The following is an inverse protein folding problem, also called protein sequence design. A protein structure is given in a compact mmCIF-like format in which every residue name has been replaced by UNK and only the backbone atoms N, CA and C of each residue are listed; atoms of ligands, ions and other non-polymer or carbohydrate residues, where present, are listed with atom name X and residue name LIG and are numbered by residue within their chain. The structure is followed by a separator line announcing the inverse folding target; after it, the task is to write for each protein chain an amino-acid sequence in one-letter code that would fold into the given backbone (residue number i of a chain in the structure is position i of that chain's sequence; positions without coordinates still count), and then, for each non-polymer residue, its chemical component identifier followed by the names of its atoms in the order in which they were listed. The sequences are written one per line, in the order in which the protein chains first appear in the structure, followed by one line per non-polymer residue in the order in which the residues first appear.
data_IF_553291404365
#
_entry.id   IF_553291404365
#
_cell.length_a   1.000
_cell.length_b   1.000
_cell.length_c   1.000
_cell.angle_alpha   90.00
_cell.angle_beta   90.00
_cell.angle_gamma   90.00
#
_symmetry.space_group_name_H-M   'P 1'
#
loop_
_entity.id
_entity.type
_entity.pdbx_description
1 polymer ?
#
# COMPACT_ATOMS: atom_id res chain seq x y z
N UNK A 1 4.32 -2.27 25.36
CA UNK A 1 3.53 -3.32 25.11
C UNK A 1 1.71 -2.73 24.60
N UNK A 2 1.81 -1.32 23.73
CA UNK A 2 0.95 -1.14 22.93
C UNK A 2 0.40 -2.08 21.84
N UNK A 3 1.61 -3.10 21.15
CA UNK A 3 1.37 -3.74 19.91
C UNK A 3 1.10 -5.05 20.46
N UNK A 4 0.97 -5.40 20.97
CA UNK A 4 0.36 -6.78 21.89
C UNK A 4 -0.98 -6.61 21.58
N UNK A 5 -1.47 -5.29 22.58
CA UNK A 5 -2.69 -5.23 23.38
C UNK A 5 -3.70 -5.04 22.14
N UNK A 6 -2.92 -4.31 20.75
CA UNK A 6 -3.78 -3.93 20.03
C UNK A 6 -4.21 -4.96 18.53
N UNK A 7 -2.63 -5.91 18.78
CA UNK A 7 -3.17 -7.64 18.05
C UNK A 7 -4.09 -8.27 18.65
N UNK A 8 -4.18 -8.62 19.69
CA UNK A 8 -4.78 -9.67 20.52
C UNK A 8 -6.49 -8.90 20.35
N UNK A 9 -6.45 -7.92 20.69
CA UNK A 9 -7.79 -6.82 20.38
C UNK A 9 -8.63 -7.22 18.90
N UNK A 10 -7.50 -7.25 18.07
CA UNK A 10 -8.07 -7.36 16.64
C UNK A 10 -8.32 -9.25 16.61
N UNK A 11 -7.79 -10.04 17.06
CA UNK A 11 -7.49 -11.50 16.67
C UNK A 11 -8.80 -12.42 17.49
N UNK A 12 -9.21 -11.32 19.05
CA UNK A 12 -10.26 -11.46 19.83
C UNK A 12 -11.91 -11.54 19.47
N UNK A 13 -11.43 -10.34 18.98
CA UNK A 13 -12.69 -9.23 18.48
C UNK A 13 -13.12 -9.97 16.72
N UNK A 14 -12.61 -11.27 16.60
CA UNK A 14 -12.90 -12.02 15.58
C UNK A 14 -14.30 -12.76 15.57
N UNK A 15 -15.41 -12.30 14.50
CA UNK A 15 -17.14 -12.75 15.15
C UNK A 15 -16.70 -13.90 13.41
N UNK A 16 -17.85 -14.68 13.27
CA UNK A 16 -17.54 -15.78 12.29
C UNK A 16 -18.53 -15.03 11.57
N UNK A 17 -17.89 -15.85 10.28
CA UNK A 17 -18.44 -15.46 9.18
C UNK A 17 -19.74 -16.34 8.92
N UNK A 18 -21.21 -15.79 8.02
CA UNK A 18 -22.01 -16.88 8.27
C UNK A 18 -22.51 -17.47 7.19
N UNK A 19 -21.31 -17.09 5.98
CA UNK A 19 -21.03 -18.20 4.99
C UNK A 19 -19.45 -17.55 4.09
N UNK A 20 -18.48 -18.28 4.11
CA UNK A 20 -17.28 -18.03 3.50
C UNK A 20 -17.79 -17.78 1.91
N UNK A 21 -17.93 -16.53 1.31
CA UNK A 21 -17.54 -15.71 0.34
C UNK A 21 -16.41 -16.18 -0.51
N UNK A 22 -15.97 -17.09 -1.53
CA UNK A 22 -15.06 -16.93 -2.71
C UNK A 22 -15.04 -15.80 -2.62
N UNK A 23 -13.90 -15.73 -3.09
CA UNK A 23 -12.51 -14.12 -3.26
C UNK A 23 -13.46 -13.36 -5.15
N UNK A 24 -14.18 -12.43 -4.82
CA UNK A 24 -14.88 -12.16 -6.06
C UNK A 24 -13.52 -12.02 -7.42
N UNK A 25 -13.54 -12.62 -8.45
CA UNK A 25 -12.54 -12.53 -9.15
C UNK A 25 -11.91 -11.33 -9.71
N UNK A 26 -10.61 -10.64 -9.98
CA UNK A 26 -10.42 -9.29 -10.32
C UNK A 26 -9.95 -8.93 -11.27
N UNK A 27 -9.46 -10.55 -11.96
CA UNK A 27 -9.43 -10.41 -13.87
C UNK A 27 -10.26 -9.66 -14.49
N UNK A 28 -11.54 -9.92 -14.77
CA UNK A 28 -12.57 -9.64 -15.33
C UNK A 28 -12.32 -7.73 -15.24
N UNK A 29 -12.61 -7.35 -14.65
CA UNK A 29 -12.88 -6.36 -13.96
C UNK A 29 -11.75 -5.29 -14.81
N UNK A 30 -10.30 -6.32 -14.72
CA UNK A 30 -9.01 -5.34 -15.07
C UNK A 30 -9.01 -5.83 -16.31
N UNK A 31 -9.72 -6.13 -17.09
CA UNK A 31 -9.81 -6.87 -18.61
C UNK A 31 -10.92 -5.81 -19.21
N UNK A 32 -11.56 -5.42 -18.25
CA UNK A 32 -12.89 -4.54 -18.97
C UNK A 32 -12.37 -3.03 -18.80
N UNK A 33 -11.49 -2.70 -18.08
CA UNK A 33 -11.05 -1.38 -17.85
C UNK A 33 -9.46 -1.36 -18.94
N UNK A 34 -8.75 -2.05 -19.20
CA UNK A 34 -8.00 -2.12 -20.02
C UNK A 34 -8.53 -2.50 -22.05
N UNK A 35 -9.42 -2.67 -21.63
CA UNK A 35 -10.26 -3.09 -23.16
C UNK A 35 -10.71 -1.61 -23.32
N UNK A 36 -11.21 -1.33 -22.61
CA UNK A 36 -11.96 -0.17 -22.59
C UNK A 36 -10.57 1.28 -23.13
N UNK A 37 -9.68 1.07 -22.42
CA UNK A 37 -8.68 2.48 -22.28
C UNK A 37 -8.01 1.78 -23.73
N UNK A 38 -8.05 0.58 -24.33
CA UNK A 38 -7.30 0.16 -25.56
C UNK A 38 -8.30 0.70 -26.71
N UNK A 39 -9.23 0.68 -26.39
CA UNK A 39 -10.64 1.46 -27.66
C UNK A 39 -10.85 2.54 -27.46
N UNK A 40 -10.58 3.33 -26.40
CA UNK A 40 -10.39 4.72 -26.21
C UNK A 40 -9.24 5.39 -26.39
N UNK A 41 -8.12 4.83 -26.68
CA UNK A 41 -6.52 5.24 -26.34
C UNK A 41 -6.22 6.13 -25.30
N UNK A 42 -7.33 5.96 -24.31
CA UNK A 42 -6.70 6.84 -23.07
C UNK A 42 -7.91 6.84 -22.32
N UNK A 43 -7.85 7.09 -20.44
CA UNK A 43 -8.78 7.35 -19.76
C UNK A 43 -8.44 9.07 -19.24
N UNK A 44 -9.53 9.93 -19.63
CA UNK A 44 -9.31 11.15 -18.55
C UNK A 44 -8.83 10.60 -16.62
N UNK A 45 -8.32 11.72 -16.69
CA UNK A 45 -8.19 12.04 -15.12
C UNK A 45 -8.28 13.53 -14.31
N UNK A 46 -9.04 12.95 -13.25
CA UNK A 46 -9.45 14.97 -12.56
C UNK A 46 -8.40 14.90 -11.76
N UNK A 47 -7.17 14.15 -11.52
CA UNK A 47 -5.77 14.43 -10.81
C UNK A 47 -5.06 13.38 -11.28
N UNK A 48 -3.55 14.06 -10.64
CA UNK A 48 -2.52 12.95 -10.31
C UNK A 48 -2.88 11.63 -10.18
N UNK A 49 -3.01 10.68 -10.33
CA UNK A 49 -3.56 9.31 -10.04
C UNK A 49 -4.69 9.31 -9.74
N UNK A 50 -6.01 10.09 -10.45
CA UNK A 50 -7.28 9.92 -10.24
C UNK A 50 -7.84 9.86 -11.06
N UNK A 51 -8.68 8.19 -11.64
CA UNK A 51 -9.38 8.18 -12.58
C UNK A 51 -10.42 9.20 -12.26
N UNK A 52 -11.04 9.58 -13.36
CA UNK A 52 -12.45 11.06 -13.80
C UNK A 52 -13.49 10.43 -13.48
N UNK A 53 -14.13 10.73 -12.58
CA UNK A 53 -15.41 10.41 -12.01
C UNK A 53 -16.83 10.23 -12.97
N UNK A 54 -16.42 10.96 -14.30
CA UNK A 54 -17.74 10.64 -15.24
C UNK A 54 -16.90 9.50 -16.24
N UNK A 55 -15.81 9.03 -16.38
CA UNK A 55 -15.36 8.06 -17.32
C UNK A 55 -16.02 6.68 -16.20
N UNK A 56 -15.27 6.87 -14.60
CA UNK A 56 -15.96 5.48 -13.75
C UNK A 56 -17.53 5.80 -13.87
N UNK A 57 -18.49 6.65 -13.76
CA UNK A 57 -19.80 6.13 -13.86
C UNK A 57 -19.86 5.53 -15.22
N UNK A 58 -19.43 5.84 -16.70
CA UNK A 58 -19.28 5.38 -17.71
C UNK A 58 -18.88 3.85 -18.12
N UNK A 59 -17.82 3.26 -17.25
CA UNK A 59 -17.47 2.18 -17.38
C UNK A 59 -18.90 0.64 -16.05
N UNK A 60 -18.77 2.00 -15.03
CA UNK A 60 -20.48 1.00 -14.40
C UNK A 60 -21.50 1.16 -15.22
N UNK A 61 -21.63 2.10 -16.27
CA UNK A 61 -22.96 1.69 -16.97
C UNK A 61 -22.49 0.70 -17.98
N UNK A 62 -21.23 0.55 -18.86
CA UNK A 62 -21.48 -0.21 -20.05
C UNK A 62 -21.13 -1.24 -19.13
N UNK A 63 -20.63 -1.90 -18.23
CA UNK A 63 -20.85 -3.06 -17.95
C UNK A 63 -21.73 -3.56 -16.72
N UNK A 64 -22.37 -2.97 -16.20
CA UNK A 64 -23.59 -2.94 -15.68
C UNK A 64 -22.99 -3.69 -13.77
N UNK A 65 -21.87 -2.89 -13.68
CA UNK A 65 -21.26 -3.66 -12.19
C UNK A 65 -20.14 -2.43 -11.89
N UNK A 66 -19.79 -2.58 -10.50
CA UNK A 66 -18.94 -1.82 -10.32
C UNK A 66 -17.98 -2.92 -9.58
N UNK A 67 -15.98 -3.31 -9.95
CA UNK A 67 -15.53 -3.82 -9.10
C UNK A 67 -15.36 -3.34 -7.30
N UNK A 68 -15.24 -4.58 -6.91
CA UNK A 68 -14.97 -4.22 -5.40
C UNK A 68 -13.98 -2.77 -4.69
N UNK A 69 -14.53 -1.83 -4.22
CA UNK A 69 -13.42 -0.50 -3.96
C UNK A 69 -14.10 0.11 -5.54
N UNK A 70 -14.28 0.21 -6.49
CA UNK A 70 -14.83 1.14 -7.36
C UNK A 70 -13.48 1.08 -8.69
N UNK A 71 -13.79 1.38 -9.61
CA UNK A 71 -13.19 1.71 -10.86
C UNK A 71 -12.05 2.95 -10.59
N UNK A 72 -12.21 3.74 -10.30
CA UNK A 72 -11.47 4.75 -10.07
C UNK A 72 -9.99 4.31 -9.26
N UNK A 73 -10.34 3.64 -7.69
CA UNK A 73 -9.41 2.66 -7.06
C UNK A 73 -8.57 1.53 -7.90
N UNK A 74 -9.36 1.05 -8.45
CA UNK A 74 -8.59 -0.34 -9.30
C UNK A 74 -7.44 0.44 -10.51
N UNK A 75 -8.32 1.45 -11.27
CA UNK A 75 -7.36 2.35 -12.19
C UNK A 75 -6.30 2.82 -11.54
N UNK A 76 -6.30 2.93 -10.61
CA UNK A 76 -4.94 3.75 -9.80
C UNK A 76 -3.91 2.43 -9.40
N UNK A 77 -4.36 1.13 -9.00
CA UNK A 77 -3.35 -0.12 -8.64
C UNK A 77 -3.20 -0.69 -10.12
N UNK A 78 -3.67 -0.70 -10.75
CA UNK A 78 -3.25 -1.00 -12.31
C UNK A 78 -2.34 0.17 -13.05
N UNK A 79 -2.63 0.60 -12.65
CA UNK A 79 -1.51 2.00 -13.21
C UNK A 79 -0.18 1.87 -12.08
N UNK A 80 -0.09 1.27 -10.70
CA UNK A 80 1.04 1.14 -10.55
C UNK A 80 1.49 -0.32 -10.45
N UNK A 81 1.03 -1.59 -11.04
CA UNK A 81 1.46 -2.66 -11.21
C UNK A 81 1.59 -2.65 -13.08
N UNK A 82 2.06 -1.61 -13.80
CA UNK A 82 2.02 -1.90 -15.01
C UNK A 82 1.07 -1.83 -16.17
N UNK A 83 0.12 -2.24 -15.61
CA UNK A 83 -1.19 -2.33 -16.61
C UNK A 83 -1.96 -1.42 -17.65
N UNK A 84 -1.96 -0.60 -16.78
CA UNK A 84 -2.00 1.33 -17.58
C UNK A 84 -0.55 2.19 -17.02
N UNK A 85 -0.52 3.11 -17.83
CA UNK A 85 0.24 4.08 -17.59
C UNK A 85 -0.06 5.37 -17.27
N UNK A 86 0.34 6.17 -16.58
CA UNK A 86 0.12 7.37 -16.03
C UNK A 86 0.60 8.46 -16.81
N UNK A 87 -0.36 9.53 -17.71
CA UNK A 87 0.28 10.74 -18.09
C UNK A 87 -0.26 11.66 -17.47
N UNK A 88 0.28 13.11 -18.66
CA UNK A 88 -0.21 14.20 -17.93
C UNK A 88 -2.31 14.26 -18.14
N UNK A 89 -2.77 13.76 -16.66
CA UNK A 89 -4.40 14.20 -17.03
C UNK A 89 -4.90 13.34 -17.24
N UNK A 90 -4.44 12.06 -18.28
CA UNK A 90 -4.88 10.69 -18.77
C UNK A 90 -4.19 9.69 -18.00
N UNK A 91 -4.81 8.88 -18.56
CA UNK A 91 -3.90 6.80 -18.21
C UNK A 91 -4.14 6.47 -19.89
N UNK A 92 -3.27 5.65 -19.95
CA UNK A 92 -3.26 5.16 -21.32
C UNK A 92 -2.59 3.84 -20.75
N UNK A 93 -3.30 2.92 -22.02
CA UNK A 93 -2.86 1.26 -21.57
C UNK A 93 -1.12 1.06 -21.72
N UNK A 94 -0.83 0.19 -21.06
CA UNK A 94 1.11 0.02 -21.23
C UNK A 94 0.55 -1.51 -21.55
N UNK A 95 -0.27 -2.42 -21.11
CA UNK A 95 0.41 -3.73 -20.99
C UNK A 95 -0.71 -4.52 -22.42
N UNK A 96 -0.20 -5.11 -23.23
CA UNK A 96 -1.29 -5.66 -24.09
C UNK A 96 -2.32 -6.52 -23.75
N UNK A 97 -3.37 -6.44 -24.25
CA UNK A 97 -4.68 -7.61 -23.72
C UNK A 97 -4.31 -9.10 -23.31
N UNK A 98 -3.95 -9.61 -24.59
CA UNK A 98 -3.46 -10.57 -24.75
C UNK A 98 -2.38 -10.97 -23.19
N UNK A 99 -1.53 -10.15 -23.21
CA UNK A 99 -0.78 -10.49 -22.22
C UNK A 99 -1.39 -10.61 -20.75
N UNK A 100 -2.21 -9.94 -20.66
CA UNK A 100 -3.55 -9.46 -19.51
C UNK A 100 -4.50 -10.92 -19.20
N UNK A 101 -4.66 -11.30 -20.71
CA UNK A 101 -5.42 -12.63 -20.57
C UNK A 101 -4.98 -13.96 -19.83
N UNK A 102 -3.64 -13.49 -19.76
CA UNK A 102 -2.16 -14.54 -19.57
C UNK A 102 -1.99 -14.43 -17.98
N UNK A 103 -2.66 -13.56 -17.45
CA UNK A 103 -2.32 -13.20 -15.73
C UNK A 103 -3.45 -14.37 -15.02
N UNK A 104 -2.82 -15.05 -14.46
CA UNK A 104 -4.03 -15.80 -13.40
C UNK A 104 -4.45 -14.55 -12.17
N UNK A 105 -5.56 -14.89 -11.63
CA UNK A 105 -6.37 -14.33 -10.80
C UNK A 105 -5.32 -14.08 -9.48
N UNK A 106 -4.41 -14.86 -9.01
CA UNK A 106 -3.95 -14.95 -8.09
C UNK A 106 -2.77 -13.83 -8.50
N UNK A 107 -1.64 -14.09 -9.11
CA UNK A 107 -0.93 -13.52 -9.62
C UNK A 107 -1.22 -11.62 -9.90
N UNK A 108 -2.74 -11.70 -10.42
CA UNK A 108 -3.11 -10.39 -10.67
C UNK A 108 -3.12 -9.40 -9.33
N UNK A 109 -4.42 -10.08 -8.13
CA UNK A 109 -4.48 -10.16 -6.98
C UNK A 109 -2.91 -9.34 -6.14
N UNK A 110 -2.03 -10.39 -6.45
CA UNK A 110 -0.50 -9.91 -6.04
C UNK A 110 0.05 -8.96 -6.54
N UNK A 111 0.13 -8.31 -7.75
CA UNK A 111 0.60 -7.50 -8.66
C UNK A 111 -0.42 -5.83 -7.77
N UNK A 112 -1.63 -6.16 -7.60
CA UNK A 112 -2.38 -4.85 -7.35
C UNK A 112 -2.23 -4.67 -6.10
N UNK A 113 -1.47 -5.58 -5.11
CA UNK A 113 -1.28 -5.48 -3.55
C UNK A 113 0.10 -4.80 -3.57
N UNK A 114 1.40 -5.63 -4.26
CA UNK A 114 2.14 -4.78 -4.55
C UNK A 114 2.79 -3.67 -5.10
N UNK A 115 1.49 -2.84 -5.78
CA UNK A 115 1.85 -1.73 -6.39
C UNK A 115 1.54 -0.80 -4.95
N UNK A 116 1.36 -0.83 -3.98
CA UNK A 116 1.16 0.26 -2.79
C UNK A 116 2.28 -0.48 -2.37
N UNK A 117 2.38 -2.00 -1.55
CA UNK A 117 3.23 -2.68 -0.50
C UNK A 117 4.74 -2.45 -1.21
N UNK A 118 5.06 -2.56 -2.51
CA UNK A 118 6.58 -2.44 -3.15
C UNK A 118 6.52 -0.88 -3.65
N UNK A 119 5.89 0.08 -4.52
CA UNK A 119 6.09 0.77 -5.28
C UNK A 119 5.19 2.31 -4.71
N UNK A 120 4.25 2.07 -3.52
CA UNK A 120 3.47 2.71 -2.42
C UNK A 120 2.54 4.17 -3.91
N UNK A 121 2.16 3.22 -4.52
CA UNK A 121 0.56 3.57 -5.22
C UNK A 121 -0.72 3.09 -4.90
N UNK A 122 -1.48 3.73 -5.00
CA UNK A 122 -1.87 4.83 -4.96
C UNK A 122 -1.29 6.06 -3.93
N UNK A 123 -0.24 7.03 -4.56
CA UNK A 123 0.41 7.66 -3.76
C UNK A 123 -0.91 8.66 -2.96
N UNK A 124 -2.34 9.04 -3.12
CA UNK A 124 -2.90 9.43 -1.47
C UNK A 124 -2.64 8.28 -0.74
N UNK A 125 -2.29 7.03 -0.46
CA UNK A 125 -2.30 6.46 0.64
C UNK A 125 -1.04 6.19 0.96
N UNK A 126 -0.15 6.53 0.32
CA UNK A 126 1.49 6.48 0.41
C UNK A 126 1.91 7.60 1.51
N UNK A 127 0.89 8.93 1.22
CA UNK A 127 0.62 10.63 2.09
C UNK A 127 0.11 10.01 3.00
N UNK A 128 -1.03 9.65 3.33
CA UNK A 128 -1.71 8.91 4.49
C UNK A 128 -0.91 7.92 5.65
N UNK A 129 -0.29 7.28 4.75
CA UNK A 129 0.76 6.50 5.55
C UNK A 129 2.34 7.34 6.67
N UNK A 130 2.45 8.56 5.62
CA UNK A 130 3.88 9.44 6.18
C UNK A 130 2.88 10.45 6.97
N UNK A 131 1.53 10.69 6.61
CA UNK A 131 1.29 11.16 7.50
C UNK A 131 1.11 10.72 9.05
N UNK A 132 0.35 9.44 8.98
CA UNK A 132 0.53 8.36 10.24
C UNK A 132 2.16 8.06 10.93
N UNK A 133 2.75 8.25 9.83
CA UNK A 133 4.16 7.90 10.41
C UNK A 133 5.10 9.18 11.08
N UNK A 134 4.35 10.31 10.89
CA UNK A 134 4.96 11.98 11.05
C UNK A 134 5.80 12.61 10.26
N UNK A 135 6.15 11.57 9.41
CA UNK A 135 7.25 11.68 8.27
C UNK A 135 6.96 13.37 7.65
N UNK A 136 8.40 14.13 7.60
CA UNK A 136 8.75 15.07 7.13
C UNK A 136 8.17 14.99 5.43
N UNK A 137 7.17 16.11 5.00
CA UNK A 137 7.04 16.11 3.55
C UNK A 137 7.97 15.66 2.76
N UNK A 138 8.97 17.03 2.74
CA UNK A 138 9.93 16.29 1.77
C UNK A 138 10.58 15.12 1.57
N UNK A 139 11.15 14.78 2.87
CA UNK A 139 11.25 13.24 3.15
C UNK A 139 10.47 11.70 2.56
N UNK A 140 8.77 12.34 3.13
CA UNK A 140 8.02 11.28 2.50
C UNK A 140 8.07 11.26 0.60
N UNK A 141 8.11 12.69 0.22
CA UNK A 141 8.46 12.57 -1.33
C UNK A 141 9.63 12.27 -1.63
N UNK A 142 10.92 12.47 -0.90
CA UNK A 142 12.01 11.48 -1.65
C UNK A 142 11.88 10.48 -1.68
N UNK A 143 11.00 9.68 -0.49
CA UNK A 143 10.97 8.34 -0.68
C UNK A 143 9.84 7.56 -2.00
N UNK A 144 8.91 8.27 -1.93
CA UNK A 144 8.47 7.75 -3.24
C UNK A 144 8.71 8.22 -4.71
N UNK A 145 9.15 9.14 -4.41
CA UNK A 145 10.29 9.60 -5.72
C UNK A 145 11.62 8.41 -5.94
N UNK A 146 12.54 7.84 -5.07
CA UNK A 146 13.37 7.02 -4.81
C UNK A 146 12.38 5.58 -5.20
N UNK A 147 11.39 5.40 -4.72
CA UNK A 147 11.28 4.21 -5.22
C UNK A 147 10.89 3.81 -6.53
N UNK A 148 9.87 4.77 -6.66
CA UNK A 148 9.43 4.98 -8.23
C UNK A 148 10.69 4.95 -9.44
N UNK A 149 11.69 6.00 -9.46
CA UNK A 149 13.08 5.50 -9.87
C UNK A 149 13.47 4.45 -10.33
N UNK A 150 13.74 3.21 -9.04
CA UNK A 150 14.25 2.30 -8.69
C UNK A 150 13.57 1.59 -9.78
N UNK A 151 12.66 1.52 -9.58
CA UNK A 151 11.28 0.59 -10.30
C UNK A 151 11.18 0.52 -11.87
N UNK A 152 11.34 1.95 -12.34
CA UNK A 152 11.55 2.53 -13.95
C UNK A 152 12.69 1.82 -14.27
N UNK A 153 13.97 2.05 -13.40
CA UNK A 153 15.04 1.50 -13.87
C UNK A 153 15.75 -0.34 -14.32
N UNK A 154 15.06 -0.83 -13.35
CA UNK A 154 14.63 -2.18 -13.30
C UNK A 154 13.60 -2.82 -14.56
N UNK A 155 12.91 -1.76 -14.61
CA UNK A 155 11.85 -2.43 -16.06
C UNK A 155 12.09 -1.81 -17.25
N UNK A 156 13.39 -0.80 -17.45
CA UNK A 156 14.04 -0.64 -18.51
C UNK A 156 15.62 -0.78 -18.57
N UNK A 157 15.69 -1.88 -17.73
CA UNK A 157 17.41 -2.53 -18.05
C UNK A 157 17.52 -3.50 -19.38
N UNK A 158 16.39 -3.24 -20.49
CA UNK A 158 16.69 -3.67 -21.64
C UNK A 158 17.31 -2.32 -23.00
N UNK A 159 17.11 -1.37 -22.76
CA UNK A 159 17.49 0.02 -23.24
C UNK A 159 17.63 1.32 -22.83
N UNK A 160 18.65 1.80 -23.00
CA UNK A 160 18.51 3.13 -22.49
C UNK A 160 19.52 3.34 -21.33
N UNK A 161 21.12 3.16 -20.95
CA UNK A 161 21.65 3.87 -19.67
C UNK A 161 21.59 5.22 -19.85
N UNK A 162 20.59 5.76 -19.78
CA UNK A 162 20.63 7.41 -19.24
C UNK A 162 20.27 7.28 -17.67
N UNK A 163 20.93 7.10 -16.64
CA UNK A 163 20.68 7.72 -15.17
C UNK A 163 19.79 8.67 -14.76
N UNK A 164 18.69 8.53 -14.89
CA UNK A 164 17.88 9.22 -14.23
C UNK A 164 17.78 9.54 -12.82
N UNK A 165 18.85 10.46 -12.57
CA UNK A 165 18.57 10.89 -10.98
C UNK A 165 17.27 11.98 -10.50
N UNK A 166 16.89 11.20 -9.63
CA UNK A 166 15.87 11.77 -8.75
C UNK A 166 15.89 13.34 -9.25
N UNK A 167 14.62 13.47 -9.84
CA UNK A 167 14.85 15.34 -10.51
C UNK A 167 14.46 16.30 -8.97
N UNK A 168 15.14 15.84 -7.80
CA UNK A 168 15.70 17.08 -7.08
C UNK A 168 16.60 17.89 -7.35
N UNK A 169 16.23 18.93 -7.20
CA UNK A 169 17.06 20.75 -7.49
C UNK A 169 18.59 20.45 -6.54
N UNK A 170 18.49 19.47 -5.74
CA UNK A 170 19.22 19.18 -4.36
C UNK A 170 19.30 17.76 -3.60
N UNK A 171 19.79 17.42 -3.73
CA UNK A 171 20.06 16.55 -2.99
C UNK A 171 20.90 15.97 -1.62
N UNK A 172 21.81 16.97 -1.65
CA UNK A 172 22.49 17.65 -0.17
C UNK A 172 21.69 17.39 1.12
N UNK A 173 20.33 17.69 1.18
CA UNK A 173 19.96 18.02 1.84
C UNK A 173 19.24 16.65 2.36
N UNK A 174 19.64 15.56 2.02
CA UNK A 174 18.68 14.12 2.32
C UNK A 174 19.94 12.87 2.24
N UNK A 175 20.45 13.23 3.45
CA UNK A 175 21.82 12.52 3.99
C UNK A 175 21.07 10.67 3.86
N UNK A 176 22.05 9.78 3.04
CA UNK A 176 22.02 8.81 2.47
C UNK A 176 21.38 7.99 3.67
N UNK A 177 21.75 7.63 4.74
CA UNK A 177 21.68 6.90 5.73
C UNK A 177 20.01 7.15 6.63
N UNK A 178 19.75 8.27 7.00
CA UNK A 178 18.65 8.91 6.87
C UNK A 178 17.42 9.00 6.13
N UNK A 179 17.69 8.57 4.85
CA UNK A 179 17.04 8.32 3.88
C UNK A 179 16.69 6.75 4.39
N UNK A 180 17.59 5.81 4.36
CA UNK A 180 17.55 4.50 4.41
C UNK A 180 16.47 3.84 5.57
N UNK A 181 16.79 4.83 6.82
CA UNK A 181 16.22 4.99 8.34
C UNK A 181 14.88 4.91 7.78
N UNK A 182 14.06 6.20 6.92
CA UNK A 182 12.97 6.31 7.22
C UNK A 182 12.19 5.51 5.90
N UNK A 183 13.15 5.18 4.75
CA UNK A 183 12.17 3.98 3.94
C UNK A 183 12.38 2.57 4.71
N UNK A 184 13.01 2.05 5.41
CA UNK A 184 12.87 0.87 6.35
C UNK A 184 11.55 1.40 7.33
N UNK A 185 11.46 2.59 7.80
CA UNK A 185 10.45 2.85 8.40
C UNK A 185 9.28 2.76 7.87
N UNK A 186 8.88 3.29 6.21
CA UNK A 186 7.48 3.35 5.81
C UNK A 186 7.29 1.70 5.32
N UNK A 187 8.13 0.85 5.06
CA UNK A 187 8.02 -0.57 4.73
C UNK A 187 8.00 -1.17 6.23
N UNK A 188 8.17 -1.39 7.07
CA UNK A 188 8.09 -1.62 8.90
C UNK A 188 6.78 -1.43 8.58
N UNK A 189 6.04 -0.35 9.09
CA UNK A 189 4.92 0.01 9.28
C UNK A 189 3.55 -0.61 8.10
N UNK A 190 4.31 -0.97 6.55
CA UNK A 190 3.10 -1.82 6.14
C UNK A 190 3.19 -3.01 6.30
N UNK A 191 4.67 -3.83 6.57
CA UNK A 191 4.88 -4.93 6.74
C UNK A 191 3.97 -5.42 8.04
N UNK A 192 3.73 -4.78 8.87
CA UNK A 192 2.93 -5.40 9.87
C UNK A 192 1.81 -5.64 10.14
N UNK A 193 1.16 -4.71 9.82
CA UNK A 193 -0.03 -5.05 8.92
C UNK A 193 -0.09 -6.17 7.73
N UNK A 194 0.61 -5.98 7.18
CA UNK A 194 0.49 -7.37 6.08
C UNK A 194 0.24 -8.77 6.56
N UNK A 195 1.52 -8.52 7.67
CA UNK A 195 1.69 -10.36 7.74
C UNK A 195 0.83 -10.13 8.98
N UNK A 196 0.02 -9.33 10.03
CA UNK A 196 -0.96 -9.97 10.64
C UNK A 196 -2.34 -10.32 10.22
N UNK A 197 -2.19 -9.51 9.14
CA UNK A 197 -3.87 -10.05 8.49
C UNK A 197 -3.71 -11.71 7.41
N UNK A 198 -2.10 -12.01 7.53
CA UNK A 198 -2.10 -13.34 6.76
C UNK A 198 -2.16 -14.53 7.73
N UNK A 199 -1.81 -13.69 9.14
CA UNK A 199 -2.62 -14.31 10.53
C UNK A 199 -3.86 -14.55 10.54
N UNK A 200 -4.60 -13.54 10.32
CA UNK A 200 -6.45 -13.92 10.58
C UNK A 200 -6.78 -15.36 10.27
N UNK A 201 -7.92 -15.60 10.82
CA UNK A 201 -8.86 -17.00 10.05
C UNK A 201 -9.57 -16.03 9.05
N UNK A 202 -9.50 -17.32 7.86
CA UNK A 202 -10.38 -16.55 6.83
C UNK A 202 -11.73 -16.96 7.11
N UNK A 203 -12.56 -17.58 7.99
CA UNK A 203 -13.82 -18.19 8.50
C UNK A 203 -14.54 -16.76 9.55
N UNK A 204 -13.14 -16.01 9.35
CA UNK A 204 -13.63 -14.90 10.79
C UNK A 204 -14.06 -13.29 9.62
N UNK A 205 -14.75 -12.62 10.39
CA UNK A 205 -14.76 -11.11 10.12
C UNK A 205 -13.98 -10.16 11.06
N UNK A 206 -13.37 -8.92 10.67
CA UNK A 206 -12.87 -8.21 12.06
C UNK A 206 -13.55 -7.19 12.19
N UNK A 207 -13.07 -6.21 12.98
CA UNK A 207 -13.51 -4.68 13.02
C UNK A 207 -12.63 -4.21 12.66
N UNK A 208 -12.98 -2.77 12.11
CA UNK A 208 -11.84 -1.86 11.37
C UNK A 208 -11.44 -1.28 11.92
N UNK A 209 -11.96 -0.79 12.85
CA UNK A 209 -11.36 0.16 14.41
C UNK A 209 -10.36 -0.82 14.87
N UNK A 210 -10.01 -1.95 15.21
CA UNK A 210 -9.35 -2.74 15.58
C UNK A 210 -8.22 -3.07 14.81
N UNK A 211 -8.48 -3.23 13.35
CA UNK A 211 -7.39 -3.13 12.15
C UNK A 211 -6.72 -1.71 12.09
N UNK A 212 -7.36 -0.33 11.93
CA UNK A 212 -6.58 0.95 12.47
C UNK A 212 -5.71 0.77 13.84
N UNK A 213 -5.88 0.68 14.92
CA UNK A 213 -5.35 0.61 16.11
C UNK A 213 -4.21 -0.45 16.00
N UNK A 214 -4.18 -1.42 15.31
CA UNK A 214 -3.11 -2.56 14.96
C UNK A 214 -1.85 -1.48 14.40
N UNK A 215 -2.73 -0.77 12.85
CA UNK A 215 -1.76 0.02 12.48
C UNK A 215 -1.09 0.93 12.48
N UNK A 216 -1.67 1.59 13.68
CA UNK A 216 -0.88 2.75 14.42
C UNK A 216 0.06 1.91 15.37
N UNK A 217 -0.33 0.56 16.06
CA UNK A 217 1.15 0.40 16.78
C UNK A 217 1.87 0.01 15.68
N UNK A 218 1.96 -0.53 14.55
CA UNK A 218 3.11 -0.98 13.64
C UNK A 218 3.40 0.33 12.80
N UNK A 219 2.86 1.65 12.65
CA UNK A 219 3.89 3.08 12.19
C UNK A 219 4.49 3.14 13.75
N UNK A 220 4.29 3.34 14.89
CA UNK A 220 4.36 3.55 16.07
C UNK A 220 6.23 3.12 16.29
N UNK A 221 5.76 1.75 16.20
CA UNK A 221 6.99 1.12 16.37
C UNK A 221 8.01 1.22 15.25
N UNK A 222 7.26 0.98 14.03
CA UNK A 222 8.56 1.38 12.87
C UNK A 222 9.06 2.84 13.17
N UNK A 223 8.33 3.59 13.52
CA UNK A 223 9.03 5.47 13.82
C UNK A 223 9.94 4.84 15.01
N UNK A 224 9.77 3.94 15.96
CA UNK A 224 10.58 4.34 17.25
C UNK A 224 11.84 3.13 16.67
N UNK A 225 11.76 2.36 15.59
CA UNK A 225 13.04 1.55 15.57
C UNK A 225 13.67 2.58 13.98
N UNK A 226 12.91 3.54 13.65
CA UNK A 226 14.32 4.90 12.97
C UNK A 226 14.34 5.63 14.04
N UNK A 227 13.88 6.37 15.22
CA UNK A 227 14.76 7.34 16.14
C UNK A 227 15.64 6.36 16.69
N UNK A 228 15.78 5.04 16.73
CA UNK A 228 16.46 4.60 17.37
C UNK A 228 18.09 4.13 16.57
N UNK A 229 17.63 4.02 15.47
CA UNK A 229 18.85 4.09 14.15
C UNK A 229 19.29 5.05 14.36
N UNK A 230 18.91 6.49 14.26
CA UNK A 230 19.58 8.01 14.15
C UNK A 230 19.84 8.68 15.29
N UNK A 231 19.48 7.94 16.57
CA UNK A 231 19.82 8.26 18.07
C UNK A 231 21.11 9.13 18.14
N UNK A 232 22.09 8.27 17.42
CA UNK A 232 23.72 8.40 17.42
C UNK A 232 24.03 9.70 16.55
N UNK A 233 23.12 9.99 15.75
CA UNK A 233 23.78 10.86 14.49
C UNK A 233 23.36 12.42 14.65
N UNK A 234 24.57 13.12 14.22
CA UNK A 234 24.03 14.49 14.30
C UNK A 234 23.49 14.36 12.87
N UNK A 235 22.20 14.79 13.23
CA UNK A 235 21.21 15.18 11.96
C UNK A 235 21.35 16.45 11.08
N UNK A 236 22.72 16.69 10.24
CA UNK A 236 22.88 17.61 9.29
C UNK A 236 21.60 17.72 7.99
N UNK A 237 20.53 18.35 8.45
CA UNK A 237 19.75 18.51 7.29
C UNK A 237 18.12 18.85 8.21
N UNK A 238 17.07 18.42 7.61
CA UNK A 238 15.53 18.14 7.35
C UNK A 238 15.24 17.37 8.61
N UNK A 239 14.16 17.67 9.60
CA UNK A 239 14.27 16.70 10.28
C UNK A 239 13.59 15.35 10.09
N UNK A 240 13.79 14.08 10.60
CA UNK A 240 12.76 13.39 9.35
C UNK A 240 11.75 13.17 9.65
N UNK A 241 11.14 13.67 11.22
CA UNK A 241 9.87 13.79 11.74
C UNK A 241 9.48 14.42 12.68
N UNK A 242 8.59 15.05 12.07
CA UNK A 242 7.61 16.45 12.22
C UNK A 242 6.34 16.33 13.15
N UNK A 243 6.21 15.05 13.65
CA UNK A 243 4.65 15.10 14.73
C UNK A 243 5.53 14.03 15.72
N UNK A 244 4.70 14.06 16.97
CA UNK A 244 4.98 13.44 17.84
C UNK A 244 3.60 12.11 18.15
N UNK A 245 3.93 10.98 17.72
CA UNK A 245 2.94 10.21 17.62
C UNK A 245 2.58 9.78 19.46
N UNK A 246 2.59 10.06 19.76
CA UNK A 246 2.18 9.67 21.41
C UNK A 246 0.91 10.41 21.76
N UNK A 247 0.25 11.45 21.05
CA UNK A 247 -0.77 12.19 21.03
C UNK A 247 -1.80 11.08 21.11
N UNK A 248 -3.29 11.73 21.68
CA UNK A 248 -4.16 10.62 21.16
C UNK A 248 -4.46 10.00 19.60
N UNK A 249 -5.61 8.67 19.58
CA UNK A 249 -6.18 8.55 18.28
C UNK A 249 -7.14 10.22 17.68
N UNK A 250 -6.33 10.58 17.11
CA UNK A 250 -7.24 10.88 15.91
C UNK A 250 -7.86 11.06 14.74
N UNK A 251 -8.83 11.66 13.84
CA UNK A 251 -9.72 10.71 13.13
C UNK A 251 -8.71 10.73 12.15
N UNK A 252 -7.51 11.02 11.31
CA UNK A 252 -6.39 10.66 10.70
C UNK A 252 -5.65 8.78 10.53
N UNK A 253 -5.80 8.27 11.93
CA UNK A 253 -5.48 6.85 12.05
C UNK A 253 -6.71 5.86 11.87
N UNK A 254 -7.80 6.31 11.91
CA UNK A 254 -8.78 5.55 11.10
C UNK A 254 -9.11 5.83 9.61
N UNK A 255 -8.88 7.22 9.29
CA UNK A 255 -8.64 7.25 7.79
C UNK A 255 -7.53 6.57 7.53
N UNK A 256 -6.38 6.36 7.54
CA UNK A 256 -5.49 5.58 6.98
C UNK A 256 -5.99 3.76 7.01
N UNK A 257 -5.77 3.38 8.12
CA UNK A 257 -6.96 2.03 7.68
C UNK A 257 -7.52 1.94 7.50
N UNK A 258 -8.73 2.33 7.79
CA UNK A 258 -9.92 2.45 6.72
C UNK A 258 -9.61 2.60 5.03
N UNK A 259 -9.89 3.91 4.79
CA UNK A 259 -9.85 4.42 3.45
C UNK A 259 -8.52 4.29 2.50
N UNK A 260 -7.66 4.09 2.91
CA UNK A 260 -5.89 4.02 2.78
C UNK A 260 -5.69 2.86 2.12
N UNK A 261 -5.59 2.03 3.13
CA UNK A 261 -5.42 0.90 3.27
C UNK A 261 -6.26 -0.77 3.08
N UNK A 262 -7.14 -0.53 3.90
CA UNK A 262 -8.71 -1.51 3.25
C UNK A 262 -9.11 -0.79 1.64
N UNK A 263 -9.60 0.17 2.23
CA UNK A 263 -10.81 0.64 0.71
C UNK A 263 -9.86 1.27 -0.32
N UNK A 264 -8.68 1.86 -0.41
CA UNK A 264 -7.83 2.30 -1.62
C UNK A 264 -6.88 0.67 -2.05
N UNK A 265 -6.36 -0.13 -1.28
CA UNK A 265 -5.45 -0.84 -1.55
C UNK A 265 -6.23 -2.47 -1.80
N UNK A 266 -6.22 -3.31 -0.27
CA UNK A 266 -6.68 -4.50 -0.39
C UNK A 266 -8.01 -4.86 -0.66
N UNK A 267 -9.53 -3.99 -0.74
CA UNK A 267 -10.38 -4.17 -1.40
C UNK A 267 -10.55 -4.53 -2.78
N UNK A 268 -9.78 -3.46 -3.62
CA UNK A 268 -9.89 -3.13 -4.72
C UNK A 268 -8.77 -4.19 -5.44
N UNK A 269 -7.89 -4.52 -4.83
CA UNK A 269 -6.75 -5.59 -5.32
C UNK A 269 -7.98 -6.90 -4.83
N UNK A 270 -8.77 -7.06 -4.30
CA UNK A 270 -9.88 -8.66 -3.95
C UNK A 270 -9.33 -9.10 -3.07
N UNK A 271 -8.10 -8.56 -1.83
CA UNK A 271 -7.16 -9.47 -0.62
C UNK A 271 -8.59 -9.21 0.31
N UNK A 272 -9.12 -7.86 0.60
CA UNK A 272 -10.35 -7.65 1.32
C UNK A 272 -11.49 -7.99 1.02
N UNK A 273 -12.85 -7.74 1.52
CA UNK A 273 -13.98 -7.68 1.46
C UNK A 273 -14.56 -6.47 2.52
N UNK A 274 -15.05 -5.83 2.55
CA UNK A 274 -15.69 -5.05 3.85
C UNK A 274 -17.12 -5.05 3.95
N UNK A 275 -17.56 -5.10 5.07
CA UNK A 275 -19.15 -4.87 5.33
C UNK A 275 -19.85 -3.48 5.79
N UNK A 276 -20.98 -3.47 5.74
CA UNK A 276 -21.57 -2.00 6.24
C UNK A 276 -21.97 -2.11 7.68
N UNK A 277 -21.55 -2.91 8.30
CA UNK A 277 -21.18 -3.18 9.39
C UNK A 277 -19.57 -2.50 10.19
N UNK A 278 -19.12 -1.86 9.37
CA UNK A 278 -17.34 -1.34 9.39
C UNK A 278 -16.64 -3.02 10.05
N UNK A 279 -17.23 -4.26 9.55
CA UNK A 279 -16.18 -5.23 9.79
C UNK A 279 -15.16 -5.73 8.52
N UNK A 280 -15.12 -6.09 8.22
CA UNK A 280 -13.66 -6.68 7.22
C UNK A 280 -13.36 -8.51 7.11
N UNK A 281 -13.66 -8.94 6.04
CA UNK A 281 -12.77 -10.41 6.34
C UNK A 281 -11.67 -9.96 5.04
N UNK A 282 -10.58 -11.31 5.33
CA UNK A 282 -9.29 -11.39 4.17
C UNK A 282 -9.46 -12.29 3.62
N UNK A 283 -9.05 -12.69 2.32
CA UNK A 283 -8.88 -13.91 1.75
C UNK A 283 -7.42 -14.20 1.71
N UNK A 284 -7.06 -15.19 2.43
CA UNK A 284 -5.62 -15.06 3.14
C UNK A 284 -4.68 -15.61 1.81
N UNK A 285 -4.94 -16.19 1.06
CA UNK A 285 -4.58 -17.19 0.21
C UNK A 285 -3.57 -16.07 -0.85
N UNK A 286 -4.54 -15.07 -1.07
CA UNK A 286 -3.93 -13.80 -1.65
C UNK A 286 -2.93 -12.60 -1.19
N UNK A 287 -2.59 -14.08 0.32
CA UNK A 287 -1.16 -12.52 0.63
C UNK A 287 -0.23 -13.75 0.69
N UNK A 288 -0.44 -14.71 0.42
CA UNK A 288 0.64 -15.78 0.85
C UNK A 288 1.98 -15.05 0.32
N UNK A 289 2.25 -15.03 -0.76
CA UNK A 289 3.51 -14.11 -1.24
C UNK A 289 4.15 -12.98 -1.56
N UNK A 290 2.85 -12.03 -1.01
CA UNK A 290 3.05 -11.00 -1.27
C UNK A 290 4.62 -9.94 -0.78
N UNK A 291 4.79 -9.26 -1.63
CA UNK A 291 6.15 -8.76 -0.89
C UNK A 291 6.11 -7.24 -0.42
N UNK A 292 6.96 -6.50 0.86
CA UNK A 292 6.49 -5.73 0.84
C UNK A 292 7.99 -4.75 1.33
N UNK A 293 7.94 -3.43 0.39
CA UNK A 293 9.33 -3.26 -0.12
C UNK A 293 10.15 -4.33 -0.64
N UNK A 294 11.51 -4.80 -0.18
CA UNK A 294 12.72 -5.58 -0.16
C UNK A 294 11.73 -7.05 1.12
N UNK A 295 10.98 -6.23 1.97
CA UNK A 295 10.86 -7.39 3.00
C UNK A 295 9.65 -9.04 2.29
N UNK A 296 10.51 -9.80 2.23
CA UNK A 296 10.09 -11.39 1.86
C UNK A 296 9.08 -11.76 3.08
N UNK A 297 8.13 -12.62 3.07
CA UNK A 297 7.12 -13.03 4.07
C UNK A 297 7.43 -13.31 5.43
N UNK A 298 8.57 -14.04 5.45
CA UNK A 298 8.95 -14.62 6.40
C UNK A 298 9.94 -12.83 7.65
N UNK A 299 10.23 -11.74 6.70
CA UNK A 299 10.82 -10.88 7.18
C UNK A 299 9.51 -9.63 8.00
N UNK A 300 8.68 -9.92 7.11
CA UNK A 300 7.57 -9.09 7.52
C UNK A 300 7.19 -9.92 8.85
N UNK A 301 6.95 -11.19 9.00
CA UNK A 301 6.38 -11.99 10.59
C UNK A 301 7.86 -11.46 11.61
N UNK A 302 8.65 -11.53 10.81
CA UNK A 302 10.08 -11.30 11.93
C UNK A 302 9.58 -9.73 12.67
N UNK A 303 9.37 -8.66 11.80
CA UNK A 303 9.22 -7.33 12.19
C UNK A 303 7.96 -7.40 12.81
N UNK A 304 6.84 -7.87 12.63
CA UNK A 304 5.49 -8.41 13.53
C UNK A 304 5.79 -8.84 14.94
N UNK A 305 6.44 -9.75 14.74
CA UNK A 305 7.59 -10.41 16.17
C UNK A 305 7.86 -9.45 16.73
N UNK A 306 8.70 -8.63 16.78
CA UNK A 306 9.25 -7.20 17.34
C UNK A 306 8.49 -6.46 18.07
N UNK A 307 7.10 -6.04 16.56
CA UNK A 307 6.38 -5.06 17.94
C UNK A 307 5.67 -5.76 18.88
N UNK A 308 5.45 -7.33 18.31
CA UNK A 308 4.79 -7.61 19.73
C UNK A 308 5.85 -7.95 20.67
N UNK A 309 6.81 -8.19 20.68
CA UNK A 309 7.76 -8.11 21.51
C UNK A 309 8.15 -6.58 22.54
N UNK A 310 7.78 -5.48 21.97
CA UNK A 310 8.30 -4.32 21.73
C UNK A 310 9.35 -3.84 21.96
N UNK A 311 10.30 -4.68 20.87
CA UNK A 311 12.10 -4.67 20.79
C UNK A 311 12.34 -3.82 19.56
N UNK A 312 11.93 -2.40 19.51
CA UNK A 312 11.87 -1.56 18.87
C UNK A 312 13.55 -1.72 18.27
N UNK A 313 14.68 -1.77 19.44
CA UNK A 313 16.15 -1.70 18.82
C UNK A 313 16.89 -3.14 18.49
N UNK A 314 16.00 -4.15 18.64
CA UNK A 314 16.74 -5.32 18.23
C UNK A 314 16.49 -5.29 16.59
N UNK A 315 18.12 -4.85 15.95
CA UNK A 315 18.65 -5.32 14.59
C UNK A 315 19.13 -6.84 15.12
N UNK A 316 19.02 -7.78 14.28
CA UNK A 316 19.55 -9.15 14.08
C UNK A 316 20.34 -8.68 12.86
N UNK A 317 21.44 -8.58 13.26
CA UNK A 317 22.95 -8.24 12.23
C UNK A 317 22.72 -9.50 10.83
#
# INVERSE_FOLDING_TARGET
MKGINSYLELVESGRDLPELRPATPIQDPVLQLLSHAHQQGHFEADGAWQLAARVSRRLEKLHNTSPPGGWARLCALCCGCGILRPERETFVPNLALDEALNLDDASLRRSLCEAFTRKLVPPASAAGLFIMLGIHPAWGLWVAHSIHNRNSQQENSATDIRSAKPGWRDTSIFEPHTAQAIEEAVFTAIAIPIAALRKLDPTKRYPIDAFARLTRAGCRFARASADAQLHDLTLLGLQPFLQNLNTPLGAHNQDFAAADLLDAVLVPAGIAQTFDDGTFCVHKDSLADVQVGELDPSAQELRLIWMLADQAGCQVA
#
